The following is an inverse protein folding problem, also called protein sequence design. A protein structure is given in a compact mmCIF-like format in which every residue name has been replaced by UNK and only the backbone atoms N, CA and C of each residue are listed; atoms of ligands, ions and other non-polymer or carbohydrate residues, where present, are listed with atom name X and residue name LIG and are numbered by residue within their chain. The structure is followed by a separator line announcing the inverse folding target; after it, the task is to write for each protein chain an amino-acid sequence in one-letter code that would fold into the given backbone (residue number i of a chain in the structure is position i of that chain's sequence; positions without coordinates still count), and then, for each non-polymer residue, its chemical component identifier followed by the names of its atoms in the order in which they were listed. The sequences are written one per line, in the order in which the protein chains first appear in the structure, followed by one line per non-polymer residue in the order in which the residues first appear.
data_IF_397476820787
#
_entry.id   IF_397476820787
#
_cell.length_a   1.000
_cell.length_b   1.000
_cell.length_c   1.000
_cell.angle_alpha   90.00
_cell.angle_beta   90.00
_cell.angle_gamma   90.00
#
_symmetry.space_group_name_H-M   'P 1'
#
loop_
_entity.id
_entity.type
_entity.pdbx_description
1 polymer ?
#
# COMPACT_ATOMS: atom_id res chain seq x y z
N UNK A 1 16.36 -8.95 10.12
CA UNK A 1 14.50 -9.06 10.10
C UNK A 1 14.36 -9.57 8.85
N UNK A 2 13.10 -10.54 8.60
CA UNK A 2 12.80 -10.56 7.78
C UNK A 2 11.57 -10.02 6.81
N UNK A 3 11.26 -9.89 5.23
CA UNK A 3 10.24 -8.75 5.29
C UNK A 3 9.95 -9.22 3.91
N UNK A 4 8.44 -9.86 3.25
CA UNK A 4 8.40 -10.44 2.45
C UNK A 4 7.14 -9.22 1.69
N UNK A 5 7.25 -8.99 0.45
CA UNK A 5 6.14 -8.31 -0.15
C UNK A 5 5.51 -9.26 -1.22
N UNK A 6 4.29 -10.06 -1.13
CA UNK A 6 3.62 -10.79 -1.92
C UNK A 6 2.66 -9.89 -2.56
N UNK A 7 2.40 -10.13 -3.59
CA UNK A 7 1.68 -9.11 -4.87
C UNK A 7 0.89 -10.51 -5.46
N UNK A 8 -0.13 -10.15 -5.74
CA UNK A 8 -1.58 -11.14 -6.84
C UNK A 8 -2.41 -10.21 -7.31
N UNK A 9 -2.42 -10.68 -8.63
CA UNK A 9 -4.22 -9.74 -9.36
C UNK A 9 -5.14 -9.38 -8.71
N UNK A 10 -5.10 -10.82 -7.67
CA UNK A 10 -6.59 -10.85 -7.12
C UNK A 10 -5.81 -11.98 -6.00
N UNK A 11 -5.49 -11.29 -4.69
CA UNK A 11 -5.35 -12.37 -3.28
C UNK A 11 -6.38 -12.86 -3.02
N UNK A 12 -5.33 -14.17 -3.15
CA UNK A 12 -6.74 -15.38 -2.62
C UNK A 12 -7.03 -15.07 -0.75
N UNK A 13 -8.29 -15.37 -0.26
CA UNK A 13 -8.10 -15.33 1.37
C UNK A 13 -7.29 -15.98 2.09
N UNK A 14 -7.17 -17.26 1.55
CA UNK A 14 -6.17 -18.44 1.87
C UNK A 14 -4.81 -17.74 2.16
N UNK A 15 -4.28 -16.44 1.29
CA UNK A 15 -2.99 -15.93 1.33
C UNK A 15 -2.79 -14.42 2.41
N UNK A 16 -4.20 -14.08 2.66
CA UNK A 16 -4.10 -12.94 3.47
C UNK A 16 -3.67 -13.80 4.99
N UNK A 17 -3.12 -12.79 5.86
CA UNK A 17 -2.63 -13.15 7.18
C UNK A 17 -2.04 -12.13 8.32
N UNK A 18 -2.42 -12.54 9.40
CA UNK A 18 -1.83 -11.35 10.13
C UNK A 18 -3.26 -10.27 10.19
N UNK A 19 -3.32 -8.62 10.33
CA UNK A 19 -4.07 -7.97 10.28
C UNK A 19 -4.72 -7.88 9.01
N UNK A 20 -6.11 -7.89 8.26
CA UNK A 20 -6.69 -7.85 7.67
C UNK A 20 -7.08 -6.19 7.35
N UNK A 21 -7.00 -5.75 6.17
CA UNK A 21 -7.65 -3.83 6.14
C UNK A 21 -9.26 -4.40 4.65
N UNK A 22 -9.71 -3.96 5.38
CA UNK A 22 -11.45 -3.90 4.90
C UNK A 22 -11.64 -3.12 3.73
N UNK A 23 -10.90 -1.99 3.96
CA UNK A 23 -11.04 -0.77 3.67
C UNK A 23 -9.97 -0.44 2.77
N UNK A 24 -9.68 -1.26 2.15
CA UNK A 24 -7.89 -1.32 1.09
C UNK A 24 -8.52 -0.95 -0.26
N UNK A 25 -8.11 -0.09 -0.65
CA UNK A 25 -8.46 0.48 -2.39
C UNK A 25 -6.94 0.32 -3.00
N UNK A 26 -7.43 -0.19 -3.95
CA UNK A 26 -6.10 -0.23 -5.02
C UNK A 26 -5.55 1.03 -6.01
N UNK A 27 -3.91 1.57 -5.77
CA UNK A 27 -3.59 2.90 -6.46
C UNK A 27 -3.96 3.06 -7.51
N UNK A 28 -4.43 1.90 -8.56
CA UNK A 28 -5.08 2.44 -10.21
C UNK A 28 -6.44 1.43 -9.89
N UNK A 29 -6.79 1.45 -11.42
CA UNK A 29 -7.83 0.28 -11.89
C UNK A 29 -6.99 -0.55 -12.97
N UNK A 30 -5.82 0.25 -13.47
CA UNK A 30 -4.84 -0.34 -14.05
C UNK A 30 -3.82 -1.16 -13.44
N UNK A 31 -3.91 -2.51 -13.95
CA UNK A 31 -2.58 -3.34 -12.85
C UNK A 31 -1.09 -3.51 -13.01
N UNK A 32 -0.54 -2.43 -14.26
CA UNK A 32 0.59 -1.56 -14.20
C UNK A 32 0.98 -0.49 -13.82
N UNK A 33 -0.13 0.51 -13.42
CA UNK A 33 -0.04 1.56 -12.41
C UNK A 33 -0.60 1.09 -11.07
N UNK A 34 -1.02 0.25 -10.69
CA UNK A 34 -1.18 0.01 -9.39
C UNK A 34 -0.19 -0.78 -8.85
N UNK A 35 0.66 -1.95 -9.58
CA UNK A 35 1.63 -2.31 -9.70
C UNK A 35 2.84 -1.28 -9.23
N UNK A 36 3.14 0.16 -9.70
CA UNK A 36 3.87 0.72 -9.75
C UNK A 36 3.60 1.76 -8.62
N UNK A 37 2.47 1.99 -8.43
CA UNK A 37 1.94 2.35 -6.69
C UNK A 37 2.62 1.42 -5.73
N UNK A 38 2.53 0.43 -5.46
CA UNK A 38 2.98 -0.38 -4.80
C UNK A 38 4.05 -0.85 -4.26
N UNK A 39 5.27 -0.60 -5.69
CA UNK A 39 6.04 -0.81 -5.47
C UNK A 39 7.19 0.30 -5.40
N UNK A 40 6.38 1.45 -5.36
CA UNK A 40 7.14 2.81 -5.23
C UNK A 40 6.78 3.44 -3.83
N UNK A 41 5.44 3.33 -3.45
CA UNK A 41 4.79 3.86 -2.44
C UNK A 41 4.10 5.31 -2.61
N UNK A 42 4.40 5.96 -4.32
CA UNK A 42 3.85 7.04 -4.24
C UNK A 42 2.69 6.86 -5.56
N UNK A 43 1.82 7.99 -5.84
CA UNK A 43 0.64 8.03 -6.73
C UNK A 43 1.24 7.68 -7.59
N UNK A 44 0.33 7.00 -8.68
CA UNK A 44 1.28 6.03 -9.73
C UNK A 44 1.15 7.76 -10.79
N UNK A 45 0.14 8.55 -11.03
CA UNK A 45 0.44 9.80 -11.47
C UNK A 45 1.67 10.32 -11.02
N UNK A 46 2.55 10.08 -10.26
CA UNK A 46 3.69 11.15 -10.32
C UNK A 46 4.95 10.48 -11.37
N UNK A 47 4.26 9.39 -12.15
CA UNK A 47 5.38 8.82 -12.50
C UNK A 47 7.06 7.66 -11.70
N UNK A 48 6.79 7.89 -10.69
CA UNK A 48 7.38 7.40 -9.94
C UNK A 48 8.30 6.14 -10.28
N UNK A 49 9.54 5.89 -10.06
CA UNK A 49 10.55 4.99 -11.02
C UNK A 49 11.60 4.09 -9.67
N UNK A 50 11.82 4.51 -8.70
CA UNK A 50 12.46 3.91 -7.50
C UNK A 50 11.56 2.74 -6.64
N UNK A 51 11.99 1.96 -6.58
CA UNK A 51 11.12 0.45 -6.18
C UNK A 51 11.45 0.73 -4.90
N UNK A 52 10.60 0.19 -3.78
CA UNK A 52 11.07 -0.36 -2.61
C UNK A 52 12.63 -1.54 -2.64
N UNK A 53 12.64 -2.25 -3.51
CA UNK A 53 13.34 -3.27 -3.76
C UNK A 53 14.71 -2.38 -3.60
N UNK A 54 14.95 -1.43 -4.24
CA UNK A 54 16.02 -0.60 -4.12
C UNK A 54 16.74 0.10 -2.65
N UNK A 55 15.92 0.44 -2.87
CA UNK A 55 15.57 1.10 -1.11
C UNK A 55 15.93 0.03 -0.02
N UNK A 56 15.68 -1.05 -0.06
CA UNK A 56 16.02 -2.51 0.44
C UNK A 56 17.46 -2.83 0.44
N UNK A 57 17.89 -3.05 -1.02
CA UNK A 57 19.45 -2.98 -1.60
C UNK A 57 20.14 -1.99 -0.86
N UNK A 58 19.85 -0.48 -0.99
CA UNK A 58 20.44 0.34 -0.55
C UNK A 58 20.38 0.20 1.07
N UNK A 59 19.74 -0.33 1.97
CA UNK A 59 20.17 -0.79 3.17
C UNK A 59 20.82 -2.08 3.77
N UNK A 60 21.38 -2.80 2.78
CA UNK A 60 22.14 -4.33 2.88
C UNK A 60 21.49 -5.52 3.08
N UNK A 61 19.89 -4.81 2.74
CA UNK A 61 19.27 -6.42 2.50
C UNK A 61 19.46 -7.30 1.07
N UNK A 62 19.61 -8.77 1.19
CA UNK A 62 19.48 -9.41 0.59
C UNK A 62 17.76 -9.04 -0.32
N UNK A 63 18.09 -8.60 -1.65
CA UNK A 63 16.51 -9.06 -2.46
C UNK A 63 16.41 -10.17 -2.76
N UNK A 64 15.25 -10.97 -2.74
CA UNK A 64 14.77 -12.51 -3.31
C UNK A 64 13.75 -11.93 -3.90
N UNK A 65 13.35 -13.04 -5.19
CA UNK A 65 12.30 -13.43 -5.65
C UNK A 65 11.65 -14.83 -5.06
N UNK A 66 12.13 -15.67 -4.39
CA UNK A 66 12.00 -16.72 -4.10
C UNK A 66 11.90 -16.80 -3.11
N UNK A 67 11.35 -18.32 -1.67
CA UNK A 67 11.41 -18.45 -0.58
C UNK A 67 12.07 -18.55 0.42
N UNK A 68 13.32 -18.76 -0.43
CA UNK A 68 14.68 -19.10 -0.37
C UNK A 68 15.39 -17.76 0.99
N UNK A 69 16.56 -18.04 1.50
CA UNK A 69 17.46 -16.95 2.27
C UNK A 69 16.81 -17.18 3.51
N UNK A 70 17.72 -16.44 4.45
CA UNK A 70 17.42 -16.35 6.11
C UNK A 70 17.89 -15.14 6.74
N UNK A 71 17.55 -14.37 7.41
CA UNK A 71 17.86 -13.31 8.09
C UNK A 71 18.34 -12.10 7.10
N UNK A 72 17.89 -10.64 7.45
CA UNK A 72 18.44 -9.59 6.31
C UNK A 72 17.48 -9.43 4.81
N UNK A 73 16.54 -10.58 4.53
CA UNK A 73 16.12 -10.87 3.46
C UNK A 73 14.61 -9.74 2.76
N UNK A 74 14.64 -9.33 1.93
CA UNK A 74 13.53 -8.84 1.25
C UNK A 74 13.12 -9.33 0.11
N UNK A 75 11.74 -10.02 0.26
CA UNK A 75 11.45 -11.04 -0.83
C UNK A 75 10.42 -9.95 -1.48
N UNK A 76 10.30 -10.05 -2.64
CA UNK A 76 9.74 -9.39 -3.36
C UNK A 76 8.80 -10.90 -4.41
N UNK A 77 7.52 -11.47 -3.73
CA UNK A 77 7.16 -12.59 -4.52
C UNK A 77 5.77 -12.09 -4.94
N UNK A 78 5.85 -11.98 -6.32
CA UNK A 78 4.98 -12.20 -7.45
C UNK A 78 4.11 -13.01 -7.83
N UNK A 79 2.57 -13.70 -7.40
CA UNK A 79 1.67 -14.60 -8.49
C UNK A 79 2.36 -15.67 -6.92
N UNK A 80 2.59 -15.92 -5.62
CA UNK A 80 3.69 -16.97 -5.35
C UNK A 80 2.30 -17.74 -5.11
N UNK A 81 2.57 -18.97 -4.86
CA UNK A 81 1.38 -20.09 -4.08
C UNK A 81 1.61 -19.91 -2.70
N UNK A 82 -0.04 -19.53 -2.31
CA UNK A 82 -0.41 -19.15 -1.07
C UNK A 82 0.07 -20.07 -0.01
N UNK A 83 0.22 -21.18 -0.40
CA UNK A 83 1.06 -22.00 1.07
C UNK A 83 2.53 -21.84 1.46
N UNK A 84 3.09 -21.45 0.18
CA UNK A 84 4.71 -21.34 0.24
C UNK A 84 4.47 -19.73 0.94
N UNK A 85 3.56 -18.66 1.59
CA UNK A 85 3.50 -17.84 2.32
C UNK A 85 3.39 -18.69 3.75
N UNK A 86 2.81 -19.73 3.90
CA UNK A 86 2.83 -20.29 5.04
C UNK A 86 4.68 -20.04 6.31
N UNK A 87 4.83 -21.01 5.47
CA UNK A 87 6.63 -21.41 5.87
C UNK A 87 6.91 -20.16 6.38
N UNK A 88 7.14 -18.88 5.49
CA UNK A 88 7.73 -17.69 5.90
C UNK A 88 7.86 -17.26 7.36
N UNK A 89 8.68 -16.89 7.97
CA UNK A 89 9.06 -16.21 8.98
C UNK A 89 9.51 -15.03 8.54
N UNK A 90 9.00 -14.01 9.98
CA UNK A 90 9.40 -12.44 9.98
C UNK A 90 7.83 -11.96 9.44
N UNK A 91 7.91 -10.71 8.55
CA UNK A 91 7.15 -9.79 8.15
C UNK A 91 6.19 -10.40 7.18
N UNK A 92 5.48 -10.60 6.64
CA UNK A 92 4.47 -10.88 5.90
C UNK A 92 3.22 -10.01 5.30
N UNK A 93 3.76 -8.90 4.31
CA UNK A 93 2.43 -7.92 3.29
C UNK A 93 1.81 -8.65 2.44
N UNK A 94 0.66 -9.05 2.38
CA UNK A 94 -0.11 -9.62 0.99
C UNK A 94 -0.98 -8.15 0.50
N UNK A 95 -1.03 -8.23 -0.71
CA UNK A 95 -2.14 -7.17 -1.65
C UNK A 95 -2.55 -7.87 -3.07
N UNK A 96 -3.57 -7.30 -3.52
CA UNK A 96 -4.26 -7.29 -4.77
C UNK A 96 -3.47 -6.41 -5.39
N UNK A 97 -3.59 -6.64 -6.64
CA UNK A 97 -3.12 -5.16 -7.38
C UNK A 97 -3.87 -4.85 -8.47
N UNK A 98 -5.12 -5.73 -9.00
CA UNK A 98 -6.27 -5.45 -9.38
C UNK A 98 -7.38 -5.62 -8.15
N UNK A 99 -8.42 -4.26 -8.50
CA UNK A 99 -9.70 -3.69 -7.75
C UNK A 99 -10.15 -5.07 -8.43
N UNK A 100 -11.11 -5.61 -7.06
CA UNK A 100 -12.60 -6.17 -7.16
C UNK A 100 -13.15 -5.31 -8.00
N UNK A 101 -14.93 -5.72 -7.99
CA UNK A 101 -15.77 -5.08 -8.79
C UNK A 101 -16.21 -3.85 -7.74
N UNK A 102 -16.30 -3.81 -6.72
CA UNK A 102 -16.57 -2.69 -5.98
C UNK A 102 -15.20 -1.84 -6.29
N UNK A 103 -14.04 -1.90 -6.62
CA UNK A 103 -12.78 -1.21 -6.44
C UNK A 103 -11.97 -1.37 -4.96
N UNK A 104 -12.45 -2.48 -4.10
CA UNK A 104 -11.26 -2.78 -2.75
C UNK A 104 -10.42 -3.69 -3.41
N UNK A 105 -9.14 -3.40 -2.79
CA UNK A 105 -7.87 -4.30 -3.01
C UNK A 105 -7.59 -4.93 -1.95
N UNK A 106 -7.89 -6.36 -1.75
CA UNK A 106 -7.50 -7.04 -0.21
C UNK A 106 -5.94 -6.84 -0.39
N UNK A 107 -6.51 -6.79 0.97
CA UNK A 107 -4.60 -6.54 1.63
C UNK A 107 -4.88 -7.08 3.23
N UNK A 108 -3.63 -7.36 3.48
CA UNK A 108 -3.36 -7.61 5.21
C UNK A 108 -1.49 -7.47 5.15
N UNK A 109 -1.42 -7.71 6.44
CA UNK A 109 -0.25 -7.74 7.13
C UNK A 109 0.22 -8.46 8.42
N UNK A 110 0.98 -9.59 8.12
CA UNK A 110 1.36 -10.35 9.02
C UNK A 110 2.77 -9.66 10.00
N UNK A 111 2.61 -9.21 11.18
CA UNK A 111 3.90 -8.89 11.97
C UNK A 111 3.89 -9.48 12.93
N UNK A 112 4.65 -10.33 13.62
CA UNK A 112 4.79 -11.05 14.80
C UNK A 112 5.19 -10.01 15.86
N UNK A 113 4.52 -10.64 16.80
CA UNK A 113 4.08 -9.49 18.69
C UNK A 113 3.47 -8.73 17.98
N UNK A 114 2.96 -8.46 16.51
CA UNK A 114 2.50 -6.63 16.60
C UNK A 114 1.09 -6.48 16.11
N UNK A 115 0.96 -7.57 15.04
CA UNK A 115 0.02 -7.49 13.71
C UNK A 115 -0.59 -9.45 13.73
N UNK A 116 -0.82 -9.92 14.18
CA UNK A 116 -0.52 -11.66 14.19
C UNK A 116 -2.21 -12.11 13.60
N UNK A 117 -3.46 -10.80 14.35
CA UNK A 117 -4.27 -11.28 13.44
C UNK A 117 -5.41 -9.64 13.81
N UNK A 118 -6.89 -10.01 13.29
CA UNK A 118 -7.90 -9.27 13.53
C UNK A 118 -7.99 -8.36 12.00
N UNK A 119 -9.13 -7.11 12.43
CA UNK A 119 -9.70 -6.82 11.05
C UNK A 119 -9.27 -4.88 11.40
N UNK A 120 -9.14 -4.15 10.09
CA UNK A 120 -9.33 -2.74 10.12
C UNK A 120 -9.98 -2.24 8.94
N UNK A 121 -10.90 -0.95 9.63
CA UNK A 121 -11.84 -0.57 8.88
C UNK A 121 -11.10 0.68 7.92
N UNK A 122 -9.89 1.33 8.57
CA UNK A 122 -9.18 2.33 8.21
C UNK A 122 -9.41 2.50 6.91
N UNK A 123 -9.08 3.30 6.38
CA UNK A 123 -8.90 3.68 5.12
C UNK A 123 -8.03 3.72 4.69
N UNK A 124 -7.07 2.79 3.61
CA UNK A 124 -6.06 2.51 3.05
C UNK A 124 -5.64 1.86 1.80
N UNK A 125 -4.57 1.99 1.64
CA UNK A 125 -4.48 1.31 -0.06
C UNK A 125 -2.90 0.42 -0.05
N UNK A 126 -2.31 -0.35 -1.17
CA UNK A 126 -1.49 -1.16 -0.96
C UNK A 126 -0.57 -0.02 -1.28
N UNK A 127 -0.46 1.31 -1.69
CA UNK A 127 0.87 1.78 -2.18
C UNK A 127 1.16 2.01 -0.42
N UNK A 128 0.67 2.15 0.22
CA UNK A 128 1.17 2.21 1.98
C UNK A 128 1.88 1.33 2.24
N UNK A 129 2.15 -0.11 1.40
CA UNK A 129 2.82 -0.93 2.10
C UNK A 129 4.41 -0.91 2.32
N UNK A 130 4.78 -0.26 0.72
CA UNK A 130 6.07 0.57 0.87
C UNK A 130 7.19 1.66 1.78
N UNK A 131 6.29 2.53 2.17
CA UNK A 131 6.32 3.19 3.45
C UNK A 131 6.29 2.63 5.12
N UNK A 132 5.39 1.51 4.84
CA UNK A 132 5.10 0.91 6.24
C UNK A 132 6.37 -0.49 6.36
N UNK A 133 6.83 -0.78 5.26
CA UNK A 133 7.48 -2.01 5.29
C UNK A 133 9.35 -1.29 5.59
N UNK A 134 9.51 -0.30 4.70
CA UNK A 134 10.79 0.47 4.91
C UNK A 134 10.41 0.53 6.64
N UNK A 135 9.59 1.59 7.40
CA UNK A 135 9.93 1.81 8.58
C UNK A 135 9.65 0.81 9.68
N UNK A 136 9.18 -0.47 9.52
CA UNK A 136 9.41 -1.87 10.22
C UNK A 136 10.59 -2.11 10.19
N UNK A 137 11.60 -1.90 8.63
CA UNK A 137 12.59 -2.64 8.48
C UNK A 137 14.14 -1.06 9.55
N UNK A 138 13.18 0.03 10.01
CA UNK A 138 13.90 0.44 10.92
C UNK A 138 14.47 2.00 9.82
N UNK A 139 14.04 2.32 8.75
CA UNK A 139 14.32 3.10 7.45
C UNK A 139 13.71 4.30 7.83
N UNK A 140 14.45 5.46 7.07
CA UNK A 140 13.79 6.76 7.51
C UNK A 140 12.62 6.95 6.01
N UNK A 141 11.55 7.03 6.62
CA UNK A 141 10.24 7.36 6.10
C UNK A 141 9.71 8.67 6.24
N UNK A 142 10.16 9.85 6.48
CA UNK A 142 10.16 10.92 6.61
C UNK A 142 9.88 11.33 5.67
N UNK A 143 8.67 12.83 5.00
CA UNK A 143 9.06 13.11 3.82
C UNK A 143 10.36 14.00 3.18
N UNK A 144 11.21 14.49 3.75
CA UNK A 144 11.99 14.94 3.48
C UNK A 144 13.50 14.18 3.55
N UNK A 145 13.29 12.71 3.62
CA UNK A 145 13.77 12.11 3.94
C UNK A 145 14.05 11.49 1.87
N UNK A 146 15.73 10.63 1.42
CA UNK A 146 16.18 10.33 0.18
C UNK A 146 14.77 9.72 -0.62
N UNK A 147 13.86 9.59 0.29
CA UNK A 147 12.84 8.40 -0.44
C UNK A 147 10.83 9.51 0.62
N UNK A 148 10.74 10.28 -0.53
CA UNK A 148 9.49 10.75 -0.54
C UNK A 148 8.27 9.82 -0.46
N UNK A 149 7.24 9.09 0.26
CA UNK A 149 5.97 8.29 0.15
C UNK A 149 4.81 9.14 -0.04
N UNK A 150 4.19 9.30 -0.88
CA UNK A 150 2.59 9.41 -0.69
C UNK A 150 2.01 8.56 0.39
N UNK A 151 2.29 7.25 0.14
CA UNK A 151 1.91 6.52 0.87
C UNK A 151 1.76 6.41 2.40
N UNK A 152 1.00 5.96 3.38
CA UNK A 152 0.88 6.58 4.98
C UNK A 152 2.13 5.21 5.22
N UNK A 153 2.70 5.83 6.39
CA UNK A 153 3.14 4.52 7.04
C UNK A 153 2.27 4.07 8.27
N UNK A 154 1.93 3.06 8.61
CA UNK A 154 0.85 1.82 8.90
C UNK A 154 1.32 1.66 10.13
N UNK A 155 2.27 1.75 10.28
CA UNK A 155 2.94 1.26 11.49
C UNK A 155 2.41 1.65 12.91
N UNK A 156 2.12 2.95 12.74
CA UNK A 156 0.79 3.24 13.75
C UNK A 156 -0.43 2.87 14.14
N UNK A 157 -0.97 2.53 12.69
CA UNK A 157 -2.31 2.24 13.14
C UNK A 157 -2.40 0.79 13.50
N UNK A 158 -1.54 -0.20 13.38
CA UNK A 158 -0.89 -1.15 13.52
C UNK A 158 -0.57 -1.45 14.97
N UNK A 159 0.39 -0.82 15.63
CA UNK A 159 0.28 -0.78 17.35
C UNK A 159 -0.25 -0.57 18.18
N UNK A 160 -1.17 0.88 17.58
CA UNK A 160 -1.99 1.63 18.70
C UNK A 160 -3.27 1.85 17.55
N UNK A 161 -3.66 1.35 16.51
CA UNK A 161 -5.04 1.94 16.28
C UNK A 161 -5.43 3.21 15.66
N UNK A 162 -3.91 4.08 15.27
CA UNK A 162 -4.44 5.11 14.86
C UNK A 162 -5.13 5.00 13.32
N UNK A 163 -5.57 6.54 12.57
CA UNK A 163 -6.62 6.71 12.01
C UNK A 163 -5.71 6.41 10.65
N UNK A 164 -5.98 5.80 9.47
CA UNK A 164 -5.74 5.30 8.13
C UNK A 164 -5.57 6.91 7.72
N UNK A 165 -5.88 6.96 6.31
CA UNK A 165 -5.63 7.98 5.40
C UNK A 165 -7.28 8.95 5.65
N UNK A 166 -7.18 10.39 5.63
CA UNK A 166 -8.27 11.08 5.16
C UNK A 166 -9.14 11.14 3.79
N UNK A 167 -7.90 10.92 2.90
CA UNK A 167 -8.57 11.29 1.99
C UNK A 167 -7.93 9.97 0.75
N UNK A 168 -8.08 8.98 -0.06
CA UNK A 168 -7.33 8.88 -1.35
C UNK A 168 -7.93 9.20 -2.68
N UNK A 169 -6.80 9.14 -3.56
CA UNK A 169 -6.87 10.19 -4.51
C UNK A 169 -6.63 9.05 -5.73
N UNK A 170 -7.15 9.50 -6.86
CA UNK A 170 -7.48 8.66 -7.76
C UNK A 170 -7.68 9.53 -8.97
N UNK A 171 -7.21 9.04 -10.60
CA UNK A 171 -7.91 9.99 -11.56
C UNK A 171 -8.88 10.44 -12.13
N UNK A 172 -10.18 9.51 -11.69
CA UNK A 172 -11.56 9.80 -11.61
C UNK A 172 -12.06 10.43 -10.71
N UNK A 173 -11.25 10.23 -9.35
CA UNK A 173 -12.28 11.07 -8.04
C UNK A 173 -11.05 10.85 -6.72
N UNK A 174 -12.37 11.28 -5.54
CA UNK A 174 -11.18 11.17 -4.22
C UNK A 174 -12.54 10.27 -3.53
N UNK A 175 -11.58 9.23 -2.68
CA UNK A 175 -12.48 8.66 -1.31
C UNK A 175 -11.65 9.18 0.12
N UNK A 176 -12.98 9.24 0.84
CA UNK A 176 -12.71 9.81 2.77
C UNK A 176 -13.67 8.25 3.17
N UNK A 177 -13.42 8.38 4.21
CA UNK A 177 -14.16 7.81 4.76
C UNK A 177 -15.67 7.77 5.19
N UNK A 178 -16.40 8.88 4.65
CA UNK A 178 -17.52 9.02 4.93
C UNK A 178 -18.09 9.91 3.47
N UNK A 179 -17.38 9.47 2.53
CA UNK A 179 -18.02 10.36 1.18
C UNK A 179 -16.78 9.96 0.34
N UNK A 180 -17.37 9.79 -1.14
CA UNK A 180 -16.89 9.49 -2.02
C UNK A 180 -17.43 10.94 -3.73
N UNK A 181 -16.54 10.68 -4.57
CA UNK A 181 -16.37 11.59 -5.45
C UNK A 181 -16.21 10.84 -6.79
N UNK A 182 -16.52 10.11 -7.35
CA UNK A 182 -15.93 9.65 -8.75
C UNK A 182 -16.72 9.64 -9.94
N UNK A 183 -15.96 9.56 -11.62
CA UNK A 183 -16.42 9.77 -12.74
C UNK A 183 -17.57 11.60 -12.10
N UNK A 184 -17.37 12.69 -11.35
CA UNK A 184 -17.68 13.77 -11.25
C UNK A 184 -19.82 13.19 -10.35
N UNK A 185 -19.39 11.61 -10.03
CA UNK A 185 -20.74 12.00 -9.16
C UNK A 185 -20.28 11.44 -8.17
N UNK A 186 -20.82 12.30 -6.93
CA UNK A 186 -20.91 12.56 -5.39
C UNK A 186 -21.70 11.77 -4.60
N UNK A 187 -21.19 10.77 -3.39
CA UNK A 187 -22.13 9.77 -2.33
C UNK A 187 -21.16 10.80 -0.72
N UNK A 188 -21.95 11.03 -0.17
CA UNK A 188 -23.36 11.52 -0.49
C UNK A 188 -23.53 13.40 -1.34
N UNK A 189 -24.48 13.04 -2.25
CA UNK A 189 -24.96 14.31 -3.39
C UNK A 189 -24.42 16.29 -2.49
N UNK A 190 -24.36 15.95 -1.41
CA UNK A 190 -24.27 17.16 -0.48
C UNK A 190 -22.74 17.11 -0.55
N UNK A 191 -22.18 16.50 -0.79
CA UNK A 191 -20.08 16.23 -0.47
C UNK A 191 -20.13 17.01 -1.34
N UNK A 192 -20.74 17.14 -2.42
CA UNK A 192 -19.80 17.53 -4.16
C UNK A 192 -18.95 18.82 -4.38
N UNK A 193 -19.59 19.97 -3.42
CA UNK A 193 -18.60 20.79 -3.93
C UNK A 193 -17.35 20.64 -2.94
N UNK A 194 -17.50 19.99 -1.77
CA UNK A 194 -16.00 20.10 -0.76
C UNK A 194 -15.61 18.80 -1.93
N UNK A 195 -15.33 17.81 -1.68
CA UNK A 195 -15.00 16.62 -2.69
C UNK A 195 -14.43 17.18 -4.14
N UNK A 196 -15.20 18.12 -5.06
CA UNK A 196 -14.31 18.81 -6.08
C UNK A 196 -13.38 19.58 -5.90
N UNK A 197 -13.79 20.14 -4.90
CA UNK A 197 -12.30 21.35 -4.22
C UNK A 197 -11.26 20.67 -4.18
N UNK A 198 -11.45 19.39 -3.49
CA UNK A 198 -10.21 18.10 -3.03
C UNK A 198 -9.53 17.87 -4.02
N UNK A 199 -10.25 17.26 -4.57
CA UNK A 199 -10.04 16.71 -6.02
C UNK A 199 -9.04 17.47 -6.97
N UNK A 200 -9.66 18.21 -6.99
CA UNK A 200 -9.25 19.79 -8.17
C UNK A 200 -7.57 20.22 -7.17
N UNK A 201 -7.60 20.25 -6.14
CA UNK A 201 -6.59 20.50 -5.29
C UNK A 201 -5.03 19.67 -5.73
N UNK A 202 -5.36 18.36 -5.24
CA UNK A 202 -4.81 17.38 -5.41
C UNK A 202 -4.44 17.52 -6.69
N UNK A 203 -4.75 17.25 -8.13
CA UNK A 203 -4.55 17.19 -9.40
C UNK A 203 -3.49 18.25 -9.53
N UNK A 204 -3.30 19.90 -8.86
CA UNK A 204 -2.69 20.92 -9.20
C UNK A 204 -1.27 20.27 -8.82
N UNK A 205 -1.59 19.88 -7.33
CA UNK A 205 0.16 19.33 -6.86
C UNK A 205 0.68 17.96 -7.81
N UNK A 206 -0.60 16.86 -8.32
CA UNK A 206 0.15 16.07 -9.48
C UNK A 206 0.85 16.17 -10.49
N UNK A 207 0.93 17.81 -10.84
CA UNK A 207 1.48 18.55 -12.06
C UNK A 207 2.95 19.02 -11.74
N UNK A 208 3.31 18.95 -10.35
CA UNK A 208 4.54 19.24 -10.33
C UNK A 208 5.67 18.13 -10.23
N UNK A 209 5.42 16.98 -10.50
CA UNK A 209 6.05 15.70 -11.03
C UNK A 209 6.15 14.81 -9.78
N UNK A 210 7.04 13.63 -9.76
CA UNK A 210 7.94 12.80 -8.74
C UNK A 210 8.14 13.79 -8.07
N UNK A 211 8.34 13.64 -6.26
CA UNK A 211 9.07 13.49 -5.69
C UNK A 211 10.23 12.53 -5.34
N UNK A 212 11.68 12.83 -6.02
CA UNK A 212 12.22 11.59 -6.05
C UNK A 212 13.29 12.47 -5.97
#
# INVERSE_FOLDING_TARGET
MDITLATFDHAPDSALRGRRFLNAWAPSESYAQSRRGVLTGQYPQRGATTRITDVFEQAEYEIRQDVEGDTGVFRLLEQPEADALEQLHGVVAVCSLQPGEDGTAPMSLLWPGVAEDGESHELVSPLDLAPTLAAIAGLDVRPNAALSFDGLNLVPLLRYGAAGHAALFFDNGVRMMDATLIDGTATPPSALPRLQEEWGLWKSFMEMGPLQ
#
